data_IF_205610461091
#
_entry.id   IF_205610461091
#
_cell.length_a   1.000
_cell.length_b   1.000
_cell.length_c   1.000
_cell.angle_alpha   90.00
_cell.angle_beta   90.00
_cell.angle_gamma   90.00
#
_symmetry.space_group_name_H-M   'P 1'
#
loop_
_entity.id
_entity.type
_entity.pdbx_description
1 polymer ?
#
# COMPACT_ATOMS: atom_id res chain seq x y z
N UNK A 1 14.01 -8.37 -11.86
CA UNK A 1 12.39 -7.94 -11.41
C UNK A 1 11.40 -8.01 -12.53
N UNK A 2 11.52 -7.12 -13.37
CA UNK A 2 10.35 -6.86 -14.62
C UNK A 2 9.91 -8.00 -15.09
N UNK A 3 11.12 -9.17 -15.67
CA UNK A 3 10.33 -10.53 -16.37
C UNK A 3 9.58 -11.32 -15.42
N UNK A 4 10.51 -11.47 -14.16
CA UNK A 4 9.70 -12.09 -13.06
C UNK A 4 8.61 -11.73 -12.16
N UNK A 5 8.15 -10.34 -12.75
CA UNK A 5 6.76 -9.47 -12.11
C UNK A 5 6.23 -10.04 -13.41
N UNK A 6 6.12 -9.76 -14.32
CA UNK A 6 5.25 -10.17 -15.42
C UNK A 6 5.23 -11.47 -15.29
N UNK A 7 5.92 -12.72 -15.07
CA UNK A 7 5.56 -14.20 -15.40
C UNK A 7 4.87 -14.05 -14.00
N UNK A 8 5.08 -13.74 -12.45
CA UNK A 8 3.89 -13.77 -11.58
C UNK A 8 2.91 -13.10 -11.97
N UNK A 9 2.65 -12.22 -12.44
CA UNK A 9 1.04 -11.67 -12.92
C UNK A 9 0.33 -12.31 -14.17
N UNK A 10 0.82 -12.85 -14.88
CA UNK A 10 0.43 -13.62 -16.01
C UNK A 10 -0.09 -14.91 -14.86
N UNK A 11 1.12 -15.27 -14.58
CA UNK A 11 0.40 -17.29 -14.02
C UNK A 11 -0.61 -16.52 -12.64
N UNK A 12 -0.73 -15.81 -11.95
CA UNK A 12 -1.67 -15.46 -11.00
C UNK A 12 -2.72 -14.10 -11.43
N UNK A 13 -3.69 -14.39 -11.61
CA UNK A 13 -4.73 -13.47 -12.14
C UNK A 13 -5.07 -12.82 -11.14
N UNK A 14 -4.87 -12.99 -9.88
CA UNK A 14 -5.74 -12.54 -8.59
C UNK A 14 -4.47 -12.12 -7.38
N UNK A 15 -3.22 -11.74 -8.30
CA UNK A 15 -1.82 -11.88 -7.49
C UNK A 15 -2.34 -10.28 -6.55
N UNK A 16 -1.70 -10.40 -5.35
CA UNK A 16 -2.16 -9.29 -4.48
C UNK A 16 -0.90 -8.07 -4.39
N UNK A 17 0.24 -8.16 -5.65
CA UNK A 17 1.32 -8.07 -5.54
C UNK A 17 0.97 -6.46 -6.49
N UNK A 18 1.59 -5.11 -6.40
CA UNK A 18 1.01 -4.12 -6.77
C UNK A 18 0.97 -4.20 -8.58
N UNK A 19 0.09 -3.75 -9.11
CA UNK A 19 -0.01 -3.45 -10.49
C UNK A 19 0.96 -2.29 -10.74
N UNK A 20 1.99 -2.47 -11.51
CA UNK A 20 2.77 -1.70 -11.92
C UNK A 20 2.21 -1.21 -13.33
N UNK A 21 1.91 -0.03 -13.52
CA UNK A 21 1.36 0.44 -15.14
C UNK A 21 2.40 0.95 -16.00
N UNK A 22 3.26 1.83 -15.74
CA UNK A 22 4.48 2.76 -16.22
C UNK A 22 5.12 3.13 -15.48
N UNK A 23 6.10 3.04 -15.25
CA UNK A 23 7.63 4.04 -14.93
C UNK A 23 8.27 5.31 -16.38
N UNK A 24 8.16 5.91 -14.88
CA UNK A 24 8.34 7.81 -15.71
C UNK A 24 9.44 8.52 -15.47
N UNK A 25 10.02 8.89 -16.26
CA UNK A 25 10.84 9.61 -15.65
C UNK A 25 11.17 11.26 -16.26
N UNK A 26 10.86 12.40 -15.50
CA UNK A 26 10.94 13.82 -15.81
C UNK A 26 11.79 14.49 -14.61
N UNK A 27 12.84 15.69 -16.44
CA UNK A 27 13.40 16.39 -15.71
C UNK A 27 13.21 17.69 -16.31
N UNK A 28 12.75 18.66 -16.19
CA UNK A 28 12.00 19.82 -16.09
C UNK A 28 13.30 20.96 -16.43
N UNK A 29 13.06 21.46 -17.10
CA UNK A 29 14.30 22.93 -17.58
C UNK A 29 14.99 23.46 -16.03
N UNK A 30 16.34 23.33 -15.78
CA UNK A 30 16.27 24.22 -14.61
C UNK A 30 16.22 23.02 -13.11
N UNK A 31 15.09 21.98 -13.65
CA UNK A 31 14.96 21.24 -12.33
C UNK A 31 15.74 19.88 -11.94
N UNK A 32 15.11 19.57 -11.00
CA UNK A 32 15.79 17.89 -10.50
C UNK A 32 14.97 17.14 -11.32
N UNK A 33 15.43 15.85 -11.52
CA UNK A 33 15.15 14.72 -11.80
C UNK A 33 14.32 13.88 -11.30
N UNK A 34 13.07 13.86 -11.31
CA UNK A 34 11.88 12.96 -10.69
C UNK A 34 11.92 11.65 -11.22
N UNK A 35 11.43 10.38 -10.80
CA UNK A 35 11.21 9.21 -11.05
C UNK A 35 9.79 8.65 -10.53
N UNK A 36 8.70 8.43 -11.39
CA UNK A 36 7.59 7.83 -10.56
C UNK A 36 7.03 6.56 -11.34
N UNK A 37 6.51 5.95 -10.73
CA UNK A 37 5.65 4.97 -10.74
C UNK A 37 4.02 5.08 -10.91
N UNK A 38 3.21 4.94 -11.72
CA UNK A 38 2.00 4.91 -12.11
C UNK A 38 1.71 3.41 -11.89
N UNK A 39 0.68 2.71 -10.72
CA UNK A 39 0.37 1.54 -10.25
C UNK A 39 -1.10 1.79 -9.95
N UNK A 40 -2.18 0.83 -10.08
CA UNK A 40 -3.32 0.39 -9.84
C UNK A 40 -4.08 1.46 -8.30
N UNK A 41 -4.66 1.65 -8.23
CA UNK A 41 -5.31 2.06 -6.92
C UNK A 41 -5.77 1.08 -5.90
N UNK A 42 -5.74 0.30 -4.92
CA UNK A 42 -6.25 -0.88 -4.50
C UNK A 42 -7.41 -0.09 -3.74
N UNK A 43 -7.71 0.86 -2.72
CA UNK A 43 -8.94 1.83 -2.47
C UNK A 43 -9.74 1.96 -3.66
N UNK A 44 -9.34 1.66 -5.28
CA UNK A 44 -10.56 2.14 -5.88
C UNK A 44 -12.11 1.19 -5.67
N UNK A 45 -12.99 1.99 -4.73
CA UNK A 45 -13.87 1.25 -3.95
C UNK A 45 -15.48 2.21 -4.27
N UNK A 46 -16.52 1.79 -4.71
CA UNK A 46 -17.59 2.33 -4.35
C UNK A 46 -17.88 2.53 -2.96
N UNK A 47 -18.07 2.00 -2.08
CA UNK A 47 -17.72 2.38 -0.45
C UNK A 47 -16.95 3.17 0.36
N UNK A 48 -17.02 3.85 1.29
CA UNK A 48 -16.61 4.73 2.12
C UNK A 48 -15.44 3.52 3.21
N UNK A 49 -13.84 3.84 2.93
CA UNK A 49 -12.89 3.51 3.71
C UNK A 49 -13.10 3.79 4.90
N UNK A 50 -13.78 3.05 6.22
CA UNK A 50 -13.91 3.69 7.57
C UNK A 50 -12.50 3.36 8.68
N UNK A 51 -11.62 2.74 7.63
CA UNK A 51 -10.41 1.90 8.31
C UNK A 51 -9.40 1.99 7.28
N UNK A 52 -7.99 2.35 7.50
CA UNK A 52 -6.94 1.46 6.63
C UNK A 52 -5.88 0.83 7.47
N UNK A 53 -5.58 0.20 7.31
CA UNK A 53 -4.22 -0.16 7.86
C UNK A 53 -3.00 -0.78 6.88
N UNK A 54 -1.85 -0.78 7.80
CA UNK A 54 -0.31 -1.00 7.08
C UNK A 54 0.02 -2.28 8.16
N UNK A 55 0.18 -3.18 7.49
CA UNK A 55 0.19 -4.46 7.97
C UNK A 55 1.54 -5.22 7.85
N UNK A 56 2.51 -5.37 8.77
CA UNK A 56 4.16 -6.33 8.00
C UNK A 56 4.33 -7.68 8.78
N UNK A 57 3.59 -7.92 9.64
CA UNK A 57 3.87 -8.97 10.89
C UNK A 57 4.64 -8.74 12.12
N UNK A 58 5.41 -7.92 11.93
CA UNK A 58 6.52 -7.54 13.38
C UNK A 58 5.65 -6.59 13.88
N UNK A 59 6.22 -6.45 15.30
CA UNK A 59 5.91 -5.73 16.56
C UNK A 59 6.44 -4.39 16.76
N UNK A 60 7.97 -4.16 16.43
CA UNK A 60 8.54 -2.76 16.51
C UNK A 60 8.21 -1.65 15.54
N UNK A 61 7.60 -0.73 16.64
CA UNK A 61 7.32 0.28 15.99
C UNK A 61 5.90 0.21 14.97
N UNK A 62 4.82 -0.69 15.54
CA UNK A 62 4.18 -0.93 14.95
C UNK A 62 2.46 -0.70 15.62
N UNK A 63 2.79 0.69 16.04
CA UNK A 63 1.79 1.33 16.68
C UNK A 63 1.51 2.55 15.95
N UNK A 64 0.15 3.26 15.70
CA UNK A 64 0.31 4.94 15.27
C UNK A 64 0.66 5.86 16.65
N UNK A 65 1.40 7.04 16.35
CA UNK A 65 1.66 7.56 17.14
C UNK A 65 0.22 9.03 17.83
N UNK A 66 -0.51 9.03 16.62
CA UNK A 66 -1.51 9.27 17.17
C UNK A 66 -2.67 8.73 18.42
N UNK A 67 -2.95 10.02 19.46
CA UNK A 67 -3.88 9.34 20.72
C UNK A 67 -4.88 9.07 20.08
N UNK A 68 -6.05 8.04 20.83
CA UNK A 68 -7.04 7.46 19.87
C UNK A 68 -8.15 8.49 19.61
N UNK A 69 -8.21 9.61 20.09
CA UNK A 69 -9.30 10.87 20.05
C UNK A 69 -9.13 11.54 18.77
N UNK A 70 -7.68 11.40 18.36
CA UNK A 70 -7.63 12.18 16.65
C UNK A 70 -7.49 10.91 15.82
N UNK A 71 -7.66 9.52 15.77
CA UNK A 71 -7.74 8.71 14.57
C UNK A 71 -9.02 9.41 14.38
N UNK A 72 -8.87 9.16 12.81
CA UNK A 72 -9.84 9.77 11.74
C UNK A 72 -9.65 8.41 10.76
N UNK A 73 -10.52 8.63 9.45
CA UNK A 73 -10.68 7.81 8.42
C UNK A 73 -9.57 7.73 7.30
N UNK A 74 -8.40 8.70 7.65
CA UNK A 74 -7.59 9.05 7.04
C UNK A 74 -6.11 8.42 7.37
N UNK A 75 -6.15 8.25 8.93
CA UNK A 75 -5.16 7.69 9.29
C UNK A 75 -4.89 6.13 9.25
N UNK A 76 -3.66 6.07 8.83
CA UNK A 76 -3.13 4.64 8.51
C UNK A 76 -2.73 3.60 9.57
N UNK A 77 -3.82 3.43 10.59
CA UNK A 77 -3.43 1.98 11.33
C UNK A 77 -2.58 1.14 11.28
N UNK A 78 -1.75 0.73 12.21
CA UNK A 78 -0.59 -0.28 11.94
C UNK A 78 -0.89 -1.59 13.28
N UNK A 79 -0.10 -3.25 12.55
CA UNK A 79 -0.35 -4.03 13.49
C UNK A 79 -1.11 -4.23 14.80
N UNK A 80 -0.06 -3.21 15.41
CA UNK A 80 -0.58 -3.32 17.09
C UNK A 80 -1.92 -2.69 17.07
N UNK A 81 -1.96 -1.48 16.55
CA UNK A 81 -3.60 -1.38 16.35
C UNK A 81 -4.71 -1.91 16.07
N UNK A 82 -4.75 -2.82 15.57
CA UNK A 82 -5.34 -3.98 14.89
C UNK A 82 -5.40 -5.35 16.05
N UNK A 83 -7.31 -4.62 16.46
CA UNK A 83 -7.78 -5.44 17.66
C UNK A 83 -8.12 -7.21 17.00
N UNK A 84 -7.84 -7.52 16.14
CA UNK A 84 -8.48 -8.93 15.59
C UNK A 84 -7.27 -9.22 15.80
N UNK A 85 -7.45 -11.22 16.23
CA UNK A 85 -6.73 -12.32 15.72
C UNK A 85 -7.37 -13.09 14.55
N UNK A 86 -6.29 -13.16 13.70
CA UNK A 86 -6.74 -14.17 12.75
C UNK A 86 -6.04 -15.61 13.19
N UNK A 87 -6.90 -16.22 12.70
CA UNK A 87 -6.43 -18.04 12.91
C UNK A 87 -6.41 -18.56 11.38
N UNK A 88 -5.63 -18.65 10.36
CA UNK A 88 -5.42 -19.29 9.29
C UNK A 88 -6.00 -21.26 9.76
N UNK A 89 -6.86 -21.44 8.77
CA UNK A 89 -7.25 -22.87 8.93
C UNK A 89 -5.92 -23.58 8.05
#
# INVERSE_FOLDING_TARGET
MLPSYYQHVCQYKNSLVTAFLRVHCVKPVGGKKTQFIVMGNVFCSEYQIHKRFDLKGSSHGQSTDKPREQIDETTTLKDLDLNFVFRLE
#
